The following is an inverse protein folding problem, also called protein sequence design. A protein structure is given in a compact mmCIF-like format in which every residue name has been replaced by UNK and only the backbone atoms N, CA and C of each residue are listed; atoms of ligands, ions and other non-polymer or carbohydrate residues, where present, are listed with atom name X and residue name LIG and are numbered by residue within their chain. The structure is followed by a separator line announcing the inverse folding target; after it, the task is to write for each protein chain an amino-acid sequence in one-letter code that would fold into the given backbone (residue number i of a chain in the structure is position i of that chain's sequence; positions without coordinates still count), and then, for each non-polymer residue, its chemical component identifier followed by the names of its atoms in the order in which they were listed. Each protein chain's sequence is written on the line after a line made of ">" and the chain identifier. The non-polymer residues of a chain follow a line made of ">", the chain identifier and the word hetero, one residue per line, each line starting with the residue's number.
data_IF_073280712963
#
_entry.id   IF_073280712963
#
_cell.length_a   1.000
_cell.length_b   1.000
_cell.length_c   1.000
_cell.angle_alpha   90.00
_cell.angle_beta   90.00
_cell.angle_gamma   90.00
#
_symmetry.space_group_name_H-M   'P 1'
#
loop_
_entity.id
_entity.type
_entity.pdbx_description
1 polymer ?
#
# COMPACT_ATOMS: atom_id res chain seq x y z
N UNK A 1 -15.56 26.72 -52.95
CA UNK A 1 -16.15 25.78 -51.42
C UNK A 1 -15.35 24.64 -51.37
N UNK A 2 -14.78 23.68 -51.88
CA UNK A 2 -13.27 22.92 -51.20
C UNK A 2 -12.07 23.47 -50.32
N UNK A 3 -11.96 24.71 -50.54
CA UNK A 3 -10.68 24.76 -49.34
C UNK A 3 -11.29 24.85 -47.68
N UNK A 4 -12.08 25.71 -47.41
CA UNK A 4 -12.88 25.31 -46.21
C UNK A 4 -12.92 24.19 -45.42
N UNK A 5 -13.45 23.05 -46.09
CA UNK A 5 -13.68 21.71 -45.51
C UNK A 5 -12.22 20.77 -45.39
N UNK A 6 -11.08 21.44 -46.03
CA UNK A 6 -9.91 20.87 -45.74
C UNK A 6 -9.15 21.19 -44.70
N UNK A 7 -9.62 22.18 -44.36
CA UNK A 7 -8.64 22.63 -42.93
C UNK A 7 -9.71 22.44 -41.57
N UNK A 8 -10.84 22.29 -41.74
CA UNK A 8 -10.91 21.71 -40.65
C UNK A 8 -11.16 20.01 -40.26
N UNK A 9 -11.03 19.51 -41.42
CA UNK A 9 -10.47 17.92 -41.30
C UNK A 9 -8.77 17.69 -40.44
N UNK A 10 -8.27 18.92 -41.12
CA UNK A 10 -6.42 18.74 -40.12
C UNK A 10 -7.02 18.85 -39.09
N UNK A 11 -7.84 19.96 -38.43
CA UNK A 11 -8.27 20.34 -36.94
C UNK A 11 -8.35 19.35 -36.25
N UNK A 12 -9.68 18.41 -36.54
CA UNK A 12 -10.00 17.83 -35.89
C UNK A 12 -9.38 16.13 -36.08
N UNK A 13 -8.35 16.03 -36.78
CA UNK A 13 -7.41 15.16 -36.68
C UNK A 13 -6.16 15.06 -35.32
N UNK A 14 -5.53 16.67 -35.86
CA UNK A 14 -4.68 16.89 -34.51
C UNK A 14 -5.47 17.23 -33.55
N UNK A 15 -6.82 17.50 -32.94
CA UNK A 15 -7.02 17.39 -31.69
C UNK A 15 -7.54 16.27 -31.40
N UNK A 16 -7.85 15.15 -31.77
CA UNK A 16 -7.90 13.45 -31.65
C UNK A 16 -6.38 12.99 -31.26
N UNK A 17 -5.80 13.24 -32.46
CA UNK A 17 -4.37 12.83 -31.88
C UNK A 17 -3.01 13.12 -30.48
N UNK A 18 -3.79 14.16 -30.28
CA UNK A 18 -3.68 15.08 -28.71
C UNK A 18 -4.30 14.56 -27.92
N UNK A 19 -5.25 13.78 -28.26
CA UNK A 19 -6.18 13.41 -26.78
C UNK A 19 -5.83 12.28 -26.62
N UNK A 20 -5.31 11.27 -27.76
CA UNK A 20 -4.77 9.82 -27.68
C UNK A 20 -3.59 9.94 -26.90
N UNK A 21 -2.83 10.76 -26.93
CA UNK A 21 -1.20 11.16 -26.59
C UNK A 21 -1.51 11.21 -24.91
N UNK A 22 -2.64 12.26 -24.17
CA UNK A 22 -2.66 12.51 -22.92
C UNK A 22 -3.61 11.39 -22.82
N UNK A 23 -4.01 10.28 -23.07
CA UNK A 23 -5.07 9.06 -22.57
C UNK A 23 -4.01 8.11 -22.35
N UNK A 24 -2.71 7.91 -23.15
CA UNK A 24 -2.02 7.44 -23.19
C UNK A 24 -0.89 7.74 -21.80
N UNK A 25 -0.50 8.89 -20.98
CA UNK A 25 0.21 9.33 -20.34
C UNK A 25 -0.42 9.01 -19.23
N UNK A 26 -1.91 9.63 -19.11
CA UNK A 26 -2.27 8.69 -17.52
C UNK A 26 -1.87 7.58 -17.02
N UNK A 27 -2.20 6.48 -18.39
CA UNK A 27 -2.37 5.16 -18.21
C UNK A 27 -1.06 4.52 -17.93
N UNK A 28 0.28 5.09 -18.10
CA UNK A 28 0.82 5.34 -18.15
C UNK A 28 1.35 5.38 -16.17
N UNK A 29 1.19 6.33 -16.20
CA UNK A 29 1.48 6.98 -14.68
C UNK A 29 0.94 6.12 -13.91
N UNK A 30 -0.37 5.71 -14.05
CA UNK A 30 -1.12 5.16 -12.84
C UNK A 30 -0.57 3.59 -12.73
N UNK A 31 -0.05 3.47 -14.21
CA UNK A 31 0.84 1.50 -13.80
C UNK A 31 2.24 2.16 -12.92
N UNK A 32 2.94 2.54 -13.38
CA UNK A 32 4.13 3.13 -12.66
C UNK A 32 4.03 3.60 -11.12
N UNK A 33 2.94 4.04 -10.80
CA UNK A 33 2.07 4.39 -9.48
C UNK A 33 1.99 3.09 -8.41
N UNK A 34 0.88 2.28 -9.17
CA UNK A 34 0.30 0.98 -8.71
C UNK A 34 2.08 -0.47 -8.52
N UNK A 35 2.57 -0.41 -9.72
CA UNK A 35 3.96 -1.11 -9.52
C UNK A 35 4.76 -0.61 -8.34
N UNK A 36 4.76 0.87 -8.01
CA UNK A 36 5.64 1.48 -6.53
C UNK A 36 5.02 1.02 -5.77
N UNK A 37 3.82 1.24 -5.41
CA UNK A 37 2.98 0.85 -4.30
C UNK A 37 3.37 -0.63 -3.99
N UNK A 38 2.97 -1.34 -4.83
CA UNK A 38 3.44 -3.45 -4.99
C UNK A 38 4.60 -3.40 -4.42
N UNK A 39 5.67 -2.86 -4.93
CA UNK A 39 7.05 -3.15 -4.45
C UNK A 39 7.28 -2.67 -3.21
N UNK A 40 6.77 -1.17 -2.65
CA UNK A 40 6.70 -0.99 -1.17
C UNK A 40 6.05 -2.31 -0.28
N UNK A 41 5.20 -2.30 -0.55
CA UNK A 41 3.92 -3.43 0.00
C UNK A 41 5.08 -4.61 0.11
N UNK A 42 5.66 -5.31 -1.08
CA UNK A 42 6.34 -6.59 -1.24
C UNK A 42 7.44 -6.38 0.75
N UNK A 43 8.47 -5.36 0.03
CA UNK A 43 9.17 -4.99 0.84
C UNK A 43 9.04 -4.75 2.23
N UNK A 44 8.44 -3.73 2.25
CA UNK A 44 7.51 -3.89 4.33
C UNK A 44 7.51 -5.23 4.79
N UNK A 45 6.96 -6.17 3.70
CA UNK A 45 6.24 -7.46 3.90
C UNK A 45 7.85 -8.56 4.27
N UNK A 46 8.57 -8.21 3.18
CA UNK A 46 9.63 -8.92 3.45
C UNK A 46 10.47 -8.57 4.61
N UNK A 47 10.99 -7.71 5.06
CA UNK A 47 11.26 -7.40 6.37
C UNK A 47 10.86 -7.68 7.41
N UNK A 48 9.44 -7.83 7.72
CA UNK A 48 8.66 -8.47 9.03
C UNK A 48 8.55 -9.72 8.91
N UNK A 49 9.07 -10.74 7.90
CA UNK A 49 9.12 -12.34 7.23
C UNK A 49 10.51 -12.87 7.77
N UNK A 50 11.72 -11.48 7.51
CA UNK A 50 12.75 -11.75 7.71
C UNK A 50 13.34 -11.98 9.43
N UNK A 51 12.66 -10.65 10.01
CA UNK A 51 12.60 -10.63 11.34
C UNK A 51 11.34 -12.00 11.99
N UNK A 52 10.30 -12.41 11.31
CA UNK A 52 9.57 -13.68 11.77
C UNK A 52 10.85 -15.19 11.44
N UNK A 53 11.44 -15.19 10.72
CA UNK A 53 12.73 -16.26 10.12
C UNK A 53 13.42 -16.56 11.49
N UNK A 54 13.69 -14.60 11.52
CA UNK A 54 15.08 -14.94 12.60
C UNK A 54 14.77 -15.16 14.13
N UNK A 55 13.72 -15.28 14.32
CA UNK A 55 12.69 -15.78 15.67
C UNK A 55 11.91 -17.51 15.43
N UNK A 56 12.34 -18.11 14.37
CA UNK A 56 11.42 -19.44 14.39
C UNK A 56 10.13 -19.23 13.63
N UNK A 57 9.16 -18.12 13.31
CA UNK A 57 8.21 -18.45 12.86
C UNK A 57 7.49 -18.00 11.56
N UNK A 58 6.95 -18.94 11.09
CA UNK A 58 6.41 -18.91 9.57
C UNK A 58 6.38 -18.01 9.19
N UNK A 59 6.74 -17.46 8.28
CA UNK A 59 6.60 -16.37 6.89
C UNK A 59 4.74 -16.16 6.69
N UNK A 60 4.14 -14.91 6.63
CA UNK A 60 3.17 -14.29 6.79
C UNK A 60 3.26 -14.59 4.78
N UNK A 61 2.01 -14.31 4.57
CA UNK A 61 0.92 -14.52 3.27
C UNK A 61 0.31 -13.19 3.05
N UNK A 62 0.70 -12.72 2.05
CA UNK A 62 0.56 -11.03 1.82
C UNK A 62 -1.56 -11.34 1.22
N UNK A 63 -2.05 -10.75 1.76
CA UNK A 63 -3.09 -10.41 1.69
C UNK A 63 -3.73 -9.64 0.45
N UNK A 64 -3.54 -9.55 -0.81
CA UNK A 64 -3.79 -7.88 -1.99
C UNK A 64 -5.09 -7.18 -1.65
N UNK A 65 -5.86 -7.87 -1.37
CA UNK A 65 -7.43 -7.50 -1.10
C UNK A 65 -6.94 -6.50 -0.20
N UNK A 66 -7.23 -7.07 1.29
CA UNK A 66 -6.96 -6.22 2.08
C UNK A 66 -6.33 -4.97 2.36
N UNK A 67 -4.70 -5.42 2.08
CA UNK A 67 -3.96 -4.42 1.46
C UNK A 67 -4.17 -3.15 1.40
N UNK A 68 -5.13 -3.10 -0.33
CA UNK A 68 -5.88 -1.89 -0.59
C UNK A 68 -6.97 -1.17 0.88
N UNK A 69 -7.04 -1.68 1.62
CA UNK A 69 -7.73 -1.18 2.55
C UNK A 69 -6.27 -0.78 3.90
N UNK A 70 -5.71 -1.41 3.85
CA UNK A 70 -4.37 -0.97 4.78
C UNK A 70 -3.68 0.48 4.35
N UNK A 71 -3.37 0.54 2.70
CA UNK A 71 -3.04 1.55 2.03
C UNK A 71 -3.84 2.96 2.22
N UNK A 72 -5.46 3.05 2.16
CA UNK A 72 -6.04 4.02 2.58
C UNK A 72 -6.17 4.29 4.03
N UNK A 73 -5.70 3.41 4.75
CA UNK A 73 -5.81 3.83 6.20
C UNK A 73 -4.15 4.71 6.49
N UNK A 74 -3.29 3.84 5.70
CA UNK A 74 -2.01 4.88 5.69
C UNK A 74 -2.30 6.09 5.34
N UNK A 75 -2.76 6.35 4.07
CA UNK A 75 -3.50 7.69 3.63
C UNK A 75 -3.92 8.41 4.15
N UNK A 76 -4.74 8.38 4.99
CA UNK A 76 -5.83 8.37 5.86
C UNK A 76 -4.50 9.10 7.00
N UNK A 77 -4.00 8.36 8.10
CA UNK A 77 -2.90 8.95 9.00
C UNK A 77 -1.97 10.01 7.92
N UNK A 78 -1.52 9.94 7.12
CA UNK A 78 -0.62 10.70 6.20
C UNK A 78 -0.95 12.26 6.22
N UNK A 79 -2.61 12.08 5.56
CA UNK A 79 -3.17 13.20 5.49
C UNK A 79 -3.85 14.05 6.55
N UNK A 80 -3.85 13.16 7.87
CA UNK A 80 -4.40 13.92 9.18
C UNK A 80 -3.06 14.06 9.68
N UNK A 81 -1.87 13.80 9.46
CA UNK A 81 -0.44 13.86 10.02
C UNK A 81 -0.31 13.43 11.42
N UNK A 82 -1.15 12.07 11.74
CA UNK A 82 -0.78 11.73 13.01
C UNK A 82 -1.73 10.07 13.00
N UNK A 83 -0.70 9.19 13.81
CA UNK A 83 -1.02 7.74 13.82
C UNK A 83 -2.45 7.41 14.59
N UNK A 84 -2.98 6.72 14.23
CA UNK A 84 -4.42 6.23 14.56
C UNK A 84 -4.51 4.55 14.56
N UNK A 85 -5.08 4.16 15.07
CA UNK A 85 -5.07 2.49 14.57
C UNK A 85 -6.97 2.58 14.06
N UNK A 86 -6.70 1.29 13.29
CA UNK A 86 -8.38 0.68 12.32
C UNK A 86 -9.49 0.93 13.65
N UNK A 87 -10.52 1.81 13.79
CA UNK A 87 -11.20 1.56 14.84
C UNK A 87 -11.84 -0.19 14.90
N UNK A 88 -12.45 -0.57 14.39
CA UNK A 88 -12.79 -1.72 14.00
C UNK A 88 -12.61 -2.76 13.12
N UNK A 89 -11.43 -3.42 13.54
CA UNK A 89 -10.31 -4.13 12.55
C UNK A 89 -10.97 -5.32 12.65
N UNK A 90 -12.05 -6.08 13.38
CA UNK A 90 -12.88 -6.99 13.26
C UNK A 90 -13.89 -7.02 12.02
N UNK A 91 -14.26 -5.84 11.47
CA UNK A 91 -14.66 -5.56 10.27
C UNK A 91 -14.51 -5.94 9.65
N UNK A 92 -13.02 -5.61 9.29
CA UNK A 92 -12.24 -5.55 8.02
C UNK A 92 -11.58 -6.84 8.15
N UNK A 93 -12.04 -7.94 9.10
CA UNK A 93 -11.29 -9.24 8.56
C UNK A 93 -12.67 -9.97 8.39
N UNK A 94 -13.90 -9.48 8.22
CA UNK A 94 -15.12 -10.48 8.14
C UNK A 94 -15.15 -10.70 6.77
N UNK A 95 -15.26 -12.24 6.67
CA UNK A 95 -15.12 -12.85 5.67
C UNK A 95 -14.06 -13.53 5.15
N UNK A 96 -12.76 -13.23 6.16
CA UNK A 96 -12.00 -14.45 5.79
C UNK A 96 -11.73 -15.08 7.03
N UNK A 97 -10.91 -16.18 6.75
CA UNK A 97 -10.56 -17.66 7.78
C UNK A 97 -9.41 -16.84 8.93
N UNK A 98 -10.14 -16.39 10.18
CA UNK A 98 -8.90 -15.96 11.03
C UNK A 98 -9.86 -16.38 12.16
N UNK A 99 -8.83 -16.10 13.57
CA UNK A 99 -9.64 -16.37 14.53
C UNK A 99 -9.18 -15.26 15.69
N UNK A 100 -7.78 -14.44 15.05
CA UNK A 100 -6.75 -13.43 15.93
C UNK A 100 -6.51 -13.00 14.70
N UNK A 101 -6.51 -11.67 15.25
CA UNK A 101 -6.33 -10.38 14.63
C UNK A 101 -4.91 -9.13 15.28
N UNK A 102 -4.69 -8.59 14.92
CA UNK A 102 -3.75 -7.57 15.30
C UNK A 102 -3.09 -6.27 14.21
N UNK A 103 -2.77 -5.46 14.68
CA UNK A 103 -2.19 -3.94 13.40
C UNK A 103 -1.00 -3.40 14.32
N UNK A 104 -0.26 -3.17 13.07
CA UNK A 104 1.01 -2.12 13.65
C UNK A 104 0.56 -1.01 12.61
N UNK A 105 0.64 -0.05 13.47
CA UNK A 105 1.17 1.20 12.55
C UNK A 105 2.10 2.04 12.62
N UNK A 106 2.83 2.95 11.83
CA UNK A 106 3.88 3.89 11.50
C UNK A 106 4.23 4.91 10.78
N UNK A 107 5.20 5.44 11.51
CA UNK A 107 5.55 6.65 10.34
C UNK A 107 7.64 7.21 10.69
N UNK A 108 8.30 7.00 9.42
CA UNK A 108 9.47 6.87 9.22
C UNK A 108 10.09 7.33 8.19
N UNK A 109 11.31 7.55 8.40
CA UNK A 109 11.57 7.90 6.93
C UNK A 109 12.23 7.00 5.98
N UNK A 110 12.22 5.49 6.44
CA UNK A 110 12.82 3.95 5.26
C UNK A 110 11.79 3.43 6.27
N UNK A 111 11.74 2.79 5.78
CA UNK A 111 10.68 1.19 5.63
C UNK A 111 11.84 0.46 7.01
N UNK A 112 13.21 0.20 6.61
CA UNK A 112 13.87 -0.52 7.55
C UNK A 112 13.94 0.33 8.67
N UNK A 113 14.06 1.26 8.75
CA UNK A 113 13.90 1.91 10.42
C UNK A 113 12.49 1.75 10.81
N UNK A 114 11.57 1.58 9.90
CA UNK A 114 10.60 1.57 11.00
C UNK A 114 10.21 -0.13 10.99
N UNK A 115 10.33 -0.51 10.77
CA UNK A 115 10.76 -2.00 10.89
C UNK A 115 11.09 -2.25 12.11
N UNK A 116 12.60 -1.68 12.37
CA UNK A 116 13.34 -1.68 13.41
C UNK A 116 12.66 -1.11 14.81
N UNK A 117 12.28 -0.29 14.53
CA UNK A 117 11.63 0.56 15.55
C UNK A 117 10.06 -0.22 16.24
N UNK A 118 9.52 -0.72 15.02
CA UNK A 118 8.42 -1.64 15.14
C UNK A 118 9.11 -3.34 16.14
N UNK A 119 10.25 -3.87 15.95
CA UNK A 119 10.71 -4.64 16.62
C UNK A 119 11.35 -4.28 17.55
N UNK A 120 11.75 -3.05 18.11
CA UNK A 120 12.24 -2.22 19.58
C UNK A 120 11.39 -2.18 20.48
N UNK A 121 9.37 -2.18 19.76
CA UNK A 121 8.22 -1.37 20.68
C UNK A 121 8.13 -2.76 21.19
N UNK A 122 7.41 -3.32 22.40
CA UNK A 122 6.90 -4.74 23.03
C UNK A 122 5.89 -4.92 22.10
N UNK A 123 4.55 -4.20 22.11
CA UNK A 123 3.40 -4.13 21.14
C UNK A 123 3.44 -4.71 19.91
N UNK A 124 4.28 -3.80 19.41
CA UNK A 124 4.71 -3.83 17.77
C UNK A 124 4.96 -5.30 17.44
N UNK A 125 6.21 -5.49 18.08
CA UNK A 125 7.22 -7.00 18.46
C UNK A 125 6.65 -8.08 18.70
N UNK A 126 5.16 -7.97 19.36
CA UNK A 126 4.28 -9.29 19.96
C UNK A 126 3.57 -9.35 18.30
N UNK A 127 2.87 -8.70 17.97
CA UNK A 127 2.12 -8.69 16.78
C UNK A 127 3.18 -9.22 15.52
N UNK A 128 4.23 -8.61 15.63
CA UNK A 128 5.12 -9.46 14.44
C UNK A 128 5.27 -10.64 14.39
N UNK A 129 5.96 -11.52 15.79
CA UNK A 129 5.74 -12.71 16.27
C UNK A 129 5.45 -13.20 16.61
N UNK A 130 3.86 -12.85 16.90
CA UNK A 130 2.61 -13.85 16.82
C UNK A 130 2.83 -15.41 16.41
N UNK A 131 2.70 -16.39 16.74
CA UNK A 131 2.89 -17.68 15.90
C UNK A 131 1.71 -17.80 15.34
N UNK A 132 0.18 -17.38 15.73
CA UNK A 132 -0.83 -17.96 15.26
C UNK A 132 -1.28 -17.07 14.00
N UNK A 133 -0.99 -15.84 13.51
CA UNK A 133 -0.68 -15.23 12.38
C UNK A 133 0.18 -15.95 11.08
N UNK A 134 -0.76 -16.35 9.61
CA UNK A 134 -0.14 -16.82 8.96
C UNK A 134 -0.63 -16.28 7.61
N UNK A 135 -1.27 -14.83 7.71
CA UNK A 135 -1.30 -13.52 6.72
C UNK A 135 -0.94 -12.24 6.88
N UNK A 136 -0.61 -11.40 6.52
CA UNK A 136 -0.70 -10.17 6.40
C UNK A 136 -1.09 -9.06 5.45
N UNK A 137 -2.03 -7.79 5.77
CA UNK A 137 -2.05 -6.80 4.62
C UNK A 137 -1.15 -5.74 4.84
N UNK A 138 -0.62 -4.94 3.73
CA UNK A 138 0.03 -3.97 4.09
C UNK A 138 -0.20 -2.80 2.78
N UNK A 139 0.00 -1.77 3.93
CA UNK A 139 -0.44 -0.70 3.44
C UNK A 139 0.99 0.53 3.42
N UNK A 140 1.23 1.17 2.33
CA UNK A 140 2.54 1.84 2.42
C UNK A 140 2.55 3.16 1.61
N UNK A 141 2.57 4.26 2.39
CA UNK A 141 2.21 5.91 1.96
C UNK A 141 3.17 6.62 1.54
N UNK A 142 4.09 7.13 0.95
CA UNK A 142 5.20 8.13 0.51
C UNK A 142 4.58 9.08 0.69
N UNK A 143 4.92 10.20 1.95
CA UNK A 143 4.21 12.10 2.14
C UNK A 143 5.12 12.50 2.77
N UNK A 144 5.41 13.69 2.25
CA UNK A 144 6.25 14.76 3.01
C UNK A 144 7.98 13.80 3.24
N UNK A 145 8.54 13.56 2.53
CA UNK A 145 9.57 12.37 3.18
C UNK A 145 9.66 11.15 3.60
N UNK A 146 8.28 11.08 4.64
CA UNK A 146 7.79 9.76 5.25
C UNK A 146 7.15 8.87 4.71
N UNK A 147 7.42 7.51 5.42
CA UNK A 147 6.73 6.71 4.80
C UNK A 147 5.78 6.25 5.76
N UNK A 148 4.57 6.11 5.92
CA UNK A 148 3.26 6.21 6.70
C UNK A 148 2.68 4.69 6.38
N UNK A 149 2.59 3.73 7.59
CA UNK A 149 2.38 2.46 7.13
C UNK A 149 1.45 1.51 8.08
N UNK A 150 0.93 0.91 7.46
CA UNK A 150 -0.50 0.30 8.54
C UNK A 150 0.08 -1.60 7.95
N UNK A 151 0.15 -2.30 9.00
CA UNK A 151 0.36 -3.60 8.63
C UNK A 151 -1.02 -4.52 9.69
N UNK A 152 -1.44 -4.91 8.81
CA UNK A 152 -2.56 -5.99 9.30
C UNK A 152 -2.54 -7.48 9.50
N UNK A 153 -2.00 -8.03 10.64
CA UNK A 153 -1.77 -9.62 11.02
C UNK A 153 -3.10 -10.39 11.07
N UNK A 154 -2.99 -11.27 10.32
CA UNK A 154 -4.47 -12.51 10.77
C UNK A 154 -3.81 -13.96 10.98
N UNK A 155 -5.00 -14.79 11.47
CA UNK A 155 -4.70 -15.90 11.17
C UNK A 155 -6.01 -16.93 12.21
#
# INVERSE_FOLDING_TARGET
>A
MDRVRARDRRLAGVALALLIVLLAQGVSADRASASTDLRRRSYMLSLTNDDRAQHDKAVLRLNAVLSRYATHHSRQMATKGYLFHTADLNSKLKGLDWSIGGENVGVGSTLDSLEGAFMRSTPHRRNILRTGFDHAAVGVIRSNGSFWVTVIFYG
#
